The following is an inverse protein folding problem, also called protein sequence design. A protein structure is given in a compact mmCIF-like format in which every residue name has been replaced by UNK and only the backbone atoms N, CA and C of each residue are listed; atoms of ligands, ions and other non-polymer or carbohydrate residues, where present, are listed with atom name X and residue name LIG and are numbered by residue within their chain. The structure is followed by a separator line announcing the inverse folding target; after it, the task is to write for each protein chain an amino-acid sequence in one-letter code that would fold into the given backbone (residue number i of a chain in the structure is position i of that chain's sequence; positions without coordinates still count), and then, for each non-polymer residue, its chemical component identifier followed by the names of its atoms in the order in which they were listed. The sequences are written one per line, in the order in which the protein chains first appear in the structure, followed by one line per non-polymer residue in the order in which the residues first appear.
data_IF_497803746757
#
_entry.id   IF_497803746757
#
_cell.length_a   1.000
_cell.length_b   1.000
_cell.length_c   1.000
_cell.angle_alpha   90.00
_cell.angle_beta   90.00
_cell.angle_gamma   90.00
#
_symmetry.space_group_name_H-M   'P 1'
#
loop_
_entity.id
_entity.type
_entity.pdbx_description
1 polymer ?
#
# COMPACT_ATOMS: atom_id res chain seq x y z
N UNK A 1 -11.74 9.17 -6.21
CA UNK A 1 -11.72 8.05 -4.78
C UNK A 1 -11.34 6.50 -5.14
N UNK A 2 -10.15 5.92 -4.97
CA UNK A 2 -9.77 4.91 -5.47
C UNK A 2 -10.39 3.80 -5.08
N UNK A 3 -11.72 2.83 -5.42
CA UNK A 3 -12.76 2.30 -4.33
C UNK A 3 -12.48 0.93 -4.61
N UNK A 4 -10.96 0.27 -4.78
CA UNK A 4 -10.57 -1.08 -4.59
C UNK A 4 -9.19 -0.99 -5.14
N UNK A 5 -8.04 -1.29 -4.03
CA UNK A 5 -6.41 -1.62 -3.81
C UNK A 5 -6.09 -3.34 -4.59
N UNK A 6 -5.76 -3.44 -5.18
CA UNK A 6 -4.90 -4.71 -5.69
C UNK A 6 -4.05 -4.73 -4.88
N UNK A 7 -3.88 -6.23 -4.69
CA UNK A 7 -2.89 -7.07 -3.76
C UNK A 7 -2.57 -8.06 -4.27
N UNK A 8 -1.13 -8.43 -3.59
CA UNK A 8 -0.51 -9.61 -4.27
C UNK A 8 -0.13 -10.41 -2.46
N UNK A 9 -0.71 -11.55 -2.47
CA UNK A 9 -0.75 -12.35 -0.90
C UNK A 9 0.25 -13.35 -1.65
N UNK A 10 1.43 -13.09 -0.73
CA UNK A 10 2.58 -14.13 -0.64
C UNK A 10 2.68 -15.44 0.31
N UNK A 11 1.91 -14.67 1.53
CA UNK A 11 1.90 -16.08 2.81
C UNK A 11 0.51 -15.49 3.33
N UNK A 12 0.19 -16.21 4.76
CA UNK A 12 -0.98 -16.39 5.04
C UNK A 12 -0.36 -16.20 6.90
N UNK A 13 -0.92 -15.10 7.28
CA UNK A 13 -1.24 -14.36 8.78
C UNK A 13 -1.52 -14.95 9.63
N UNK A 14 -1.84 -16.19 10.25
CA UNK A 14 -2.94 -16.69 11.21
C UNK A 14 -2.98 -15.96 12.45
N UNK A 15 -1.85 -15.19 13.24
CA UNK A 15 -2.22 -14.40 14.95
C UNK A 15 -0.58 -13.56 14.38
N UNK A 16 -0.82 -12.92 15.73
CA UNK A 16 0.03 -11.48 15.28
C UNK A 16 -0.29 -10.46 15.17
N UNK A 17 0.90 -9.53 14.86
CA UNK A 17 0.63 -8.40 14.49
C UNK A 17 0.94 -8.28 12.95
N UNK A 18 0.62 -7.56 12.10
CA UNK A 18 1.02 -7.11 10.92
C UNK A 18 1.20 -5.68 10.83
N UNK A 19 2.96 -5.36 10.91
CA UNK A 19 3.32 -4.42 9.78
C UNK A 19 3.43 -4.03 8.63
N UNK A 20 2.41 -2.38 8.66
CA UNK A 20 3.17 -2.39 7.02
C UNK A 20 4.26 -0.74 6.78
N UNK A 21 4.94 -1.45 5.93
CA UNK A 21 6.05 -0.40 5.44
C UNK A 21 5.65 0.28 4.33
N UNK A 22 5.83 1.44 3.76
CA UNK A 22 4.80 2.47 2.53
C UNK A 22 6.07 3.12 2.15
N UNK A 23 6.38 3.25 0.76
CA UNK A 23 7.22 4.10 0.30
C UNK A 23 6.84 4.90 -0.84
N UNK A 24 7.05 6.05 -1.16
CA UNK A 24 6.33 6.64 -2.34
C UNK A 24 7.59 6.07 -3.37
N UNK A 25 6.85 5.87 -4.60
CA UNK A 25 7.66 5.51 -5.79
C UNK A 25 7.53 6.76 -6.79
N UNK A 26 6.29 7.21 -6.91
CA UNK A 26 5.77 8.89 -7.73
C UNK A 26 5.08 9.74 -6.47
N UNK A 27 5.76 10.65 -5.88
CA UNK A 27 5.15 12.14 -5.74
C UNK A 27 4.74 12.99 -6.16
N UNK A 28 3.49 12.73 -7.21
CA UNK A 28 3.03 13.84 -8.41
C UNK A 28 2.26 14.98 -7.16
N UNK A 29 2.18 16.04 -7.52
CA UNK A 29 1.28 16.79 -7.03
C UNK A 29 0.30 16.83 -6.80
N UNK A 30 -0.75 16.15 -7.71
CA UNK A 30 -2.09 15.61 -7.84
C UNK A 30 -2.32 14.33 -7.88
N UNK A 31 -1.00 13.35 -8.47
CA UNK A 31 -1.30 11.85 -7.92
C UNK A 31 -0.02 11.72 -7.67
N UNK A 32 0.21 10.37 -6.82
CA UNK A 32 0.53 9.70 -5.92
C UNK A 32 0.98 8.16 -6.51
N UNK A 33 2.05 7.90 -6.75
CA UNK A 33 2.57 6.05 -6.66
C UNK A 33 2.69 5.58 -5.40
N UNK A 34 2.49 4.76 -4.78
CA UNK A 34 2.80 4.08 -3.88
C UNK A 34 3.05 2.07 -3.36
N UNK A 35 4.10 1.71 -3.26
CA UNK A 35 3.97 0.46 -2.86
C UNK A 35 4.19 0.23 -1.25
N UNK A 36 3.70 -0.56 -0.73
CA UNK A 36 3.35 -1.03 0.64
C UNK A 36 3.68 -2.57 0.60
N UNK A 37 4.59 -3.22 1.71
CA UNK A 37 4.81 -3.93 2.06
C UNK A 37 4.19 -4.17 3.05
N UNK A 38 3.72 -5.44 3.61
CA UNK A 38 2.86 -6.47 4.69
C UNK A 38 3.61 -7.11 5.12
N UNK A 39 3.97 -7.36 6.82
CA UNK A 39 4.68 -8.04 7.21
C UNK A 39 4.26 -8.70 8.57
N UNK A 40 4.72 -9.84 9.04
CA UNK A 40 4.38 -10.39 10.20
C UNK A 40 6.00 -10.82 10.97
N UNK A 41 6.10 -11.95 10.25
CA UNK A 41 7.49 -12.55 10.20
C UNK A 41 8.45 -12.46 8.92
N UNK A 42 7.49 -12.60 8.34
CA UNK A 42 7.79 -12.61 6.99
C UNK A 42 6.71 -12.17 5.86
N UNK A 43 7.36 -11.61 4.28
CA UNK A 43 6.04 -10.83 3.80
C UNK A 43 4.76 -11.35 3.42
N UNK A 44 3.76 -11.35 4.10
CA UNK A 44 2.21 -11.33 3.67
C UNK A 44 1.61 -11.19 2.50
N UNK A 45 1.93 -9.59 1.93
CA UNK A 45 1.35 -9.26 1.05
C UNK A 45 2.12 -7.84 0.41
N UNK A 46 1.80 -7.86 -0.99
CA UNK A 46 2.60 -6.61 -1.29
C UNK A 46 1.38 -5.92 -1.88
N UNK A 47 1.46 -4.13 -1.80
CA UNK A 47 -0.05 -3.51 -2.87
C UNK A 47 1.05 -2.76 -3.43
N UNK A 48 0.29 -1.76 -4.76
CA UNK A 48 0.84 -1.13 -5.37
C UNK A 48 -0.20 -0.25 -5.60
N UNK A 49 -0.14 1.16 -5.14
CA UNK A 49 -1.31 2.14 -5.73
C UNK A 49 -1.44 3.32 -5.97
N UNK A 50 -2.55 3.70 -6.89
CA UNK A 50 -2.18 5.26 -6.96
C UNK A 50 -3.49 6.42 -6.28
N UNK A 51 -2.79 7.16 -5.50
CA UNK A 51 -3.74 8.48 -4.63
C UNK A 51 -3.68 9.16 -5.67
N UNK A 52 -5.31 9.91 -5.73
CA UNK A 52 -5.34 11.07 -6.10
C UNK A 52 -5.42 12.23 -4.37
N UNK A 53 -4.47 13.38 -4.93
CA UNK A 53 -4.58 14.89 -3.66
C UNK A 53 -5.46 15.40 -4.17
N UNK A 54 -6.58 15.73 -3.56
CA UNK A 54 -7.18 16.95 -3.56
C UNK A 54 -6.79 17.97 -2.64
N UNK A 55 -6.69 19.09 -3.63
CA UNK A 55 -5.94 20.69 -2.71
C UNK A 55 -7.55 21.26 -2.46
N UNK A 56 -7.40 21.79 -1.48
CA UNK A 56 -8.13 22.59 -0.86
C UNK A 56 -8.67 23.90 -2.16
N UNK A 57 -9.63 24.64 -2.55
CA UNK A 57 -9.52 25.77 -3.27
C UNK A 57 -9.51 27.04 -1.89
#
# INVERSE_FOLDING_TARGET
MIETLPAEFVTTAWEGVLHCSVTSVHSGRSTQLWDATVTEDRTAAVFRCTQLILWPR
#
